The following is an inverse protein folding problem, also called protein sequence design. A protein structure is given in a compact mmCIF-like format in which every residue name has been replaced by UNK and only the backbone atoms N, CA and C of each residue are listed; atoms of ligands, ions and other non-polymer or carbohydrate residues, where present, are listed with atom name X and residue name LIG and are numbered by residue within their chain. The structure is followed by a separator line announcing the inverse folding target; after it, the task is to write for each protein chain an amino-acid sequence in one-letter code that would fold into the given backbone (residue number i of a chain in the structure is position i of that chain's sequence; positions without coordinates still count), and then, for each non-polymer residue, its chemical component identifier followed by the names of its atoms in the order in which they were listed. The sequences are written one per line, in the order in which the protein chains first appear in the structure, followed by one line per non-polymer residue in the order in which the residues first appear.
data_IF_098618305002
#
_entry.id   IF_098618305002
#
_cell.length_a   1.000
_cell.length_b   1.000
_cell.length_c   1.000
_cell.angle_alpha   90.00
_cell.angle_beta   90.00
_cell.angle_gamma   90.00
#
_symmetry.space_group_name_H-M   'P 1'
#
loop_
_entity.id
_entity.type
_entity.pdbx_description
1 polymer ?
#
# COMPACT_ATOMS: atom_id res chain seq x y z
N UNK A 1 43.20 28.87 60.48
CA UNK A 1 44.31 28.35 59.65
C UNK A 1 43.68 28.30 58.34
N UNK A 2 43.38 29.19 57.53
CA UNK A 2 43.98 30.16 56.50
C UNK A 2 44.30 29.16 54.75
N UNK A 3 43.45 29.69 53.95
CA UNK A 3 43.55 29.52 52.70
C UNK A 3 42.26 29.62 51.94
N UNK A 4 42.44 30.99 51.86
CA UNK A 4 41.85 31.59 50.16
C UNK A 4 42.53 31.67 49.29
N UNK A 5 41.94 31.53 47.92
CA UNK A 5 43.32 31.60 46.44
C UNK A 5 42.24 31.65 45.39
N UNK A 6 42.33 32.79 45.06
CA UNK A 6 41.49 33.46 43.64
C UNK A 6 41.57 33.56 42.50
N UNK A 7 40.73 33.49 41.31
CA UNK A 7 41.28 33.62 39.84
C UNK A 7 42.02 32.88 38.77
N UNK A 8 41.50 32.45 38.17
CA UNK A 8 42.05 32.54 36.66
C UNK A 8 41.14 32.51 35.46
N UNK A 9 40.78 33.41 34.62
CA UNK A 9 40.43 33.71 33.39
C UNK A 9 41.18 32.62 32.69
N UNK A 10 40.68 31.89 31.69
CA UNK A 10 41.04 31.92 29.77
C UNK A 10 40.38 31.45 29.19
N UNK A 11 39.56 31.75 27.97
CA UNK A 11 39.77 31.18 26.51
C UNK A 11 39.50 29.75 26.18
N UNK A 12 38.23 30.19 25.59
CA UNK A 12 37.67 29.19 24.36
C UNK A 12 38.61 29.28 23.42
N UNK A 13 38.66 27.43 23.00
CA UNK A 13 38.92 27.43 21.63
C UNK A 13 38.11 26.73 20.82
N UNK A 14 38.14 27.38 19.55
CA UNK A 14 37.36 27.49 18.20
C UNK A 14 36.70 26.12 18.08
N UNK A 15 35.63 26.26 17.20
CA UNK A 15 34.67 25.82 16.09
C UNK A 15 35.79 24.46 15.74
N UNK A 16 35.47 23.33 15.13
CA UNK A 16 35.42 22.42 13.83
C UNK A 16 34.37 22.30 13.57
N UNK A 17 33.49 23.13 12.74
CA UNK A 17 32.31 22.67 12.20
C UNK A 17 31.95 21.89 11.27
N UNK A 18 31.70 20.76 11.47
CA UNK A 18 31.50 19.30 10.39
C UNK A 18 30.80 19.60 9.32
N UNK A 19 31.46 19.67 8.05
CA UNK A 19 30.83 19.77 7.02
C UNK A 19 29.11 18.88 7.00
N UNK A 20 27.91 19.89 6.86
CA UNK A 20 26.67 19.72 6.50
C UNK A 20 26.67 19.26 5.01
N UNK A 21 26.45 17.92 5.05
CA UNK A 21 26.04 17.23 3.60
C UNK A 21 24.62 17.50 3.69
N UNK A 22 24.56 18.47 3.24
CA UNK A 22 22.85 19.04 2.46
C UNK A 22 22.81 17.93 1.40
N UNK A 23 21.64 16.90 1.21
CA UNK A 23 21.36 15.88 0.11
C UNK A 23 20.52 17.34 -0.33
N UNK A 24 20.54 17.41 -1.28
CA UNK A 24 19.56 18.57 -2.28
C UNK A 24 19.10 17.28 -2.97
N UNK A 25 17.57 17.62 -2.38
CA UNK A 25 16.88 17.12 -2.77
C UNK A 25 16.61 17.88 -4.06
N UNK A 26 16.20 17.70 -5.33
CA UNK A 26 16.31 18.22 -6.57
C UNK A 26 14.41 18.34 -6.64
N UNK A 27 13.60 19.18 -5.86
CA UNK A 27 12.46 19.70 -5.70
C UNK A 27 12.63 20.45 -7.08
N UNK A 28 12.16 20.28 -8.32
CA UNK A 28 11.81 21.28 -9.45
C UNK A 28 10.29 22.07 -8.99
N UNK A 29 10.75 22.89 -9.40
CA UNK A 29 9.50 24.32 -8.91
C UNK A 29 7.69 23.25 -9.54
N UNK A 30 8.28 22.86 -11.27
CA UNK A 30 7.32 22.14 -12.03
C UNK A 30 6.83 21.08 -12.08
N UNK A 31 7.65 20.46 -11.08
CA UNK A 31 6.69 18.75 -10.17
C UNK A 31 5.63 19.36 -9.13
N UNK A 32 6.20 20.51 -8.49
CA UNK A 32 5.25 21.21 -7.36
C UNK A 32 3.75 21.56 -8.17
N UNK A 33 4.11 22.67 -9.09
CA UNK A 33 2.86 22.85 -9.87
C UNK A 33 2.05 21.88 -10.96
N UNK A 34 2.50 21.12 -11.39
CA UNK A 34 2.06 19.91 -11.52
C UNK A 34 0.66 19.24 -10.80
N UNK A 35 1.98 19.20 -9.42
CA UNK A 35 1.18 18.52 -8.26
C UNK A 35 0.00 19.37 -7.92
N UNK A 36 0.03 20.21 -7.68
CA UNK A 36 -0.63 21.44 -6.76
C UNK A 36 -2.17 21.36 -8.37
N UNK A 37 -1.72 21.90 -9.19
CA UNK A 37 -2.94 21.55 -10.18
C UNK A 37 -3.77 20.48 -11.05
N UNK A 38 -3.23 19.38 -10.22
CA UNK A 38 -3.63 18.07 -9.94
C UNK A 38 -4.42 17.90 -8.69
N UNK A 39 -3.93 18.52 -7.81
CA UNK A 39 -4.68 18.40 -6.53
C UNK A 39 -6.10 19.37 -6.92
N UNK A 40 -6.11 20.51 -7.46
CA UNK A 40 -6.96 21.25 -6.93
C UNK A 40 -8.17 20.79 -8.72
N UNK A 41 -7.68 20.07 -9.45
CA UNK A 41 -8.89 19.68 -10.12
C UNK A 41 -9.62 18.66 -9.64
N UNK A 42 -8.36 17.77 -8.87
CA UNK A 42 -9.21 16.71 -7.95
C UNK A 42 -10.09 16.99 -6.94
N UNK A 43 -9.80 18.37 -6.07
CA UNK A 43 -10.12 18.82 -5.09
C UNK A 43 -12.00 19.14 -6.15
N UNK A 44 -11.54 20.25 -6.91
CA UNK A 44 -13.38 20.37 -7.47
C UNK A 44 -13.90 18.95 -8.04
N UNK A 45 -13.14 18.17 -8.39
CA UNK A 45 -13.97 16.67 -8.89
C UNK A 45 -14.41 16.12 -7.19
N UNK A 46 -14.28 16.39 -6.09
CA UNK A 46 -14.38 15.97 -4.73
C UNK A 46 -15.45 16.90 -4.12
N UNK A 47 -15.32 18.08 -4.56
CA UNK A 47 -16.07 18.52 -4.11
C UNK A 47 -17.23 18.65 -4.52
N UNK A 48 -17.62 18.77 -6.43
CA UNK A 48 -18.40 18.34 -7.23
C UNK A 48 -19.37 16.58 -6.41
N UNK A 49 -18.00 15.51 -6.25
CA UNK A 49 -18.94 14.39 -5.87
C UNK A 49 -19.19 14.56 -4.10
N UNK A 50 -18.52 16.03 -3.55
CA UNK A 50 -19.48 15.99 -1.94
C UNK A 50 -20.94 16.59 -2.24
N UNK A 51 -21.00 17.27 -3.34
CA UNK A 51 -22.28 18.45 -3.28
C UNK A 51 -23.16 17.23 -4.18
N UNK A 52 -22.89 16.45 -4.82
CA UNK A 52 -23.81 15.03 -5.39
C UNK A 52 -24.17 14.47 -4.94
N UNK A 53 -23.27 13.56 -3.68
CA UNK A 53 -23.04 11.91 -3.14
C UNK A 53 -24.54 11.58 -3.16
N UNK A 54 -25.03 10.63 -3.33
CA UNK A 54 -25.86 9.82 -2.73
C UNK A 54 -24.71 9.20 -1.27
N UNK A 55 -26.05 8.97 -0.46
CA UNK A 55 -25.52 8.37 0.91
C UNK A 55 -24.40 7.37 1.02
N UNK A 56 -24.43 6.63 -0.13
CA UNK A 56 -23.54 5.67 -0.36
C UNK A 56 -22.96 5.47 -1.84
N UNK A 57 -21.69 5.58 -1.64
CA UNK A 57 -20.04 5.14 -2.91
C UNK A 57 -19.44 3.78 -2.71
N UNK A 58 -19.02 3.15 -3.56
CA UNK A 58 -17.87 2.43 -3.40
C UNK A 58 -16.73 2.97 -3.17
N UNK A 59 -15.89 2.45 -2.66
CA UNK A 59 -14.78 3.30 -1.69
C UNK A 59 -13.11 2.21 -2.72
N UNK A 60 -12.72 3.38 -2.03
CA UNK A 60 -10.80 2.52 -3.22
C UNK A 60 -10.07 2.69 -1.73
N UNK A 61 -9.68 2.01 -1.09
CA UNK A 61 -8.79 1.91 0.23
C UNK A 61 -7.50 1.55 0.34
N UNK A 62 -6.54 2.29 0.68
CA UNK A 62 -5.02 2.01 0.57
C UNK A 62 -4.43 1.26 1.83
N UNK A 63 -3.92 0.27 2.07
CA UNK A 63 -3.42 0.52 3.53
C UNK A 63 -1.98 -0.40 3.28
N UNK A 64 -1.14 1.11 3.62
CA UNK A 64 0.53 0.62 3.06
C UNK A 64 0.83 1.00 4.57
N UNK A 65 2.52 1.43 4.44
CA UNK A 65 3.41 1.54 5.45
C UNK A 65 3.96 0.51 6.16
N UNK A 66 4.91 0.06 6.73
CA UNK A 66 6.02 -0.57 6.93
C UNK A 66 5.71 -1.64 7.94
N UNK A 67 4.44 -1.54 8.64
CA UNK A 67 4.05 -2.67 9.65
C UNK A 67 3.35 -3.47 9.56
N UNK A 68 3.58 -4.22 10.57
CA UNK A 68 2.14 -5.99 10.13
C UNK A 68 0.86 -5.07 10.87
N UNK A 69 -0.18 -5.39 9.58
CA UNK A 69 -1.46 -5.07 9.60
C UNK A 69 -2.30 -5.15 8.56
N UNK A 70 -1.24 -4.53 7.21
CA UNK A 70 -1.73 -4.21 5.59
C UNK A 70 -2.52 -5.54 5.29
N UNK A 71 -2.33 -6.86 5.08
CA UNK A 71 -2.85 -7.45 4.15
C UNK A 71 -4.29 -8.18 5.45
N UNK A 72 -4.16 -8.32 6.88
CA UNK A 72 -4.77 -8.80 7.93
C UNK A 72 -6.38 -7.88 8.20
N UNK A 73 -5.73 -6.40 7.83
CA UNK A 73 -7.04 -5.22 7.71
C UNK A 73 -7.67 -5.76 6.20
N UNK A 74 -7.48 -6.17 5.55
CA UNK A 74 -7.66 -6.20 3.92
C UNK A 74 -8.42 -7.31 3.92
N UNK A 75 -8.00 -8.48 5.01
CA UNK A 75 -9.02 -9.42 4.93
C UNK A 75 -9.68 -9.90 6.19
N UNK A 76 -9.81 -8.75 7.17
CA UNK A 76 -11.03 -8.59 8.35
C UNK A 76 -12.02 -7.91 7.27
N UNK A 77 -11.79 -7.06 6.22
CA UNK A 77 -12.59 -5.97 5.58
C UNK A 77 -13.62 -6.98 4.71
N UNK A 78 -13.05 -8.12 3.95
CA UNK A 78 -13.25 -9.23 3.16
C UNK A 78 -14.31 -10.36 3.71
N UNK A 79 -13.65 -10.87 4.93
CA UNK A 79 -14.66 -11.22 5.85
C UNK A 79 -15.88 -10.60 6.59
N UNK A 80 -16.23 -9.27 6.67
CA UNK A 80 -17.41 -8.65 6.85
C UNK A 80 -18.18 -8.81 5.56
N UNK A 81 -17.65 -8.13 4.39
CA UNK A 81 -18.32 -7.64 3.25
C UNK A 81 -18.70 -9.37 2.69
N UNK A 82 -18.08 -10.36 2.93
CA UNK A 82 -18.70 -11.53 2.67
C UNK A 82 -20.11 -12.16 4.25
N UNK A 83 -19.46 -11.74 4.91
CA UNK A 83 -20.93 -11.97 6.33
C UNK A 83 -22.20 -11.30 5.87
N UNK A 84 -21.83 -9.80 5.47
CA UNK A 84 -23.43 -9.55 4.88
C UNK A 84 -23.56 -9.80 3.09
N UNK A 85 -23.21 -11.09 3.09
CA UNK A 85 -23.39 -11.57 1.47
C UNK A 85 -22.74 -11.54 0.06
N UNK A 86 -21.70 -10.06 0.47
CA UNK A 86 -21.21 -9.51 -1.22
C UNK A 86 -20.38 -10.98 -1.36
N UNK A 87 -20.58 -10.28 -2.97
CA UNK A 87 -19.28 -11.66 -3.57
C UNK A 87 -18.61 -10.59 -3.82
N UNK A 88 -17.08 -11.19 -3.56
CA UNK A 88 -16.27 -10.45 -3.37
C UNK A 88 -14.83 -11.19 -4.19
N UNK A 89 -13.63 -10.42 -4.66
CA UNK A 89 -12.51 -10.47 -5.84
C UNK A 89 -11.28 -10.56 -4.90
N UNK A 90 -10.47 -11.66 -4.91
CA UNK A 90 -8.59 -11.60 -4.08
C UNK A 90 -7.63 -11.74 -5.58
N UNK A 91 -6.90 -11.23 -5.68
CA UNK A 91 -6.28 -11.14 -6.09
C UNK A 91 -4.71 -10.58 -5.33
N UNK A 92 -3.63 -12.28 -4.55
CA UNK A 92 -2.78 -11.59 -4.40
C UNK A 92 -1.51 -11.70 -5.17
N UNK A 93 -0.62 -10.40 -5.08
CA UNK A 93 0.53 -10.02 -6.23
C UNK A 93 1.72 -10.43 -5.20
N UNK A 94 2.94 -11.48 -6.18
CA UNK A 94 4.45 -11.40 -5.26
C UNK A 94 4.12 -12.50 -4.45
N UNK A 95 3.26 -13.17 -4.25
CA UNK A 95 2.97 -14.55 -3.30
C UNK A 95 3.55 -15.59 -3.70
N UNK A 96 4.58 -15.97 -2.90
CA UNK A 96 5.30 -16.97 -3.55
C UNK A 96 3.75 -18.65 -3.27
N UNK A 97 4.87 -19.67 -2.90
CA UNK A 97 3.83 -21.11 -3.19
C UNK A 97 3.50 -21.45 -1.70
N UNK A 98 3.91 -20.81 -0.83
CA UNK A 98 3.30 -21.26 0.64
C UNK A 98 1.97 -20.17 0.67
N UNK A 99 0.69 -21.29 1.07
CA UNK A 99 -0.70 -20.84 1.40
C UNK A 99 -0.45 -20.29 2.39
N UNK A 100 -0.99 -19.10 2.63
CA UNK A 100 -1.89 -18.44 3.42
C UNK A 100 -2.77 -18.89 4.68
N UNK A 101 -2.92 -18.38 5.85
CA UNK A 101 -3.72 -18.81 6.38
C UNK A 101 -5.52 -18.25 5.91
N UNK A 102 -5.11 -17.17 5.51
CA UNK A 102 -6.21 -16.49 4.73
C UNK A 102 -6.69 -17.02 3.51
N UNK A 103 -5.28 -17.45 2.41
CA UNK A 103 -6.17 -18.53 1.50
C UNK A 103 -6.88 -19.89 1.14
N UNK A 104 -6.07 -20.53 2.58
CA UNK A 104 -6.90 -21.98 3.27
C UNK A 104 -8.16 -21.36 3.52
N UNK A 105 -8.24 -20.31 4.40
CA UNK A 105 -10.14 -20.20 4.56
C UNK A 105 -11.10 -19.61 3.73
N UNK A 106 -10.26 -18.82 3.22
CA UNK A 106 -11.76 -18.28 1.79
C UNK A 106 -12.10 -18.77 0.93
N UNK A 107 -10.70 -19.51 0.39
CA UNK A 107 -11.16 -21.06 -0.79
C UNK A 107 -12.17 -21.90 -0.01
N UNK A 108 -12.85 -22.04 0.89
CA UNK A 108 -13.74 -22.80 1.26
C UNK A 108 -15.01 -22.23 0.70
N UNK A 109 -15.20 -20.83 0.20
CA UNK A 109 -16.54 -20.14 -0.35
C UNK A 109 -16.61 -19.90 -1.59
N UNK A 110 -16.27 -20.63 -2.25
CA UNK A 110 -15.59 -20.72 -3.86
C UNK A 110 -17.09 -20.15 -4.94
N UNK A 111 -18.06 -20.14 -4.25
CA UNK A 111 -19.60 -19.37 -4.35
C UNK A 111 -19.51 -17.94 -4.34
N UNK A 112 -19.23 -17.51 -3.30
CA UNK A 112 -18.95 -16.06 -2.59
C UNK A 112 -17.64 -15.32 -2.86
N UNK A 113 -16.86 -16.02 -2.85
CA UNK A 113 -15.34 -15.22 -3.19
C UNK A 113 -14.11 -16.14 -4.56
N UNK A 114 -13.82 -15.04 -5.36
CA UNK A 114 -12.91 -15.38 -6.51
C UNK A 114 -11.69 -15.27 -6.02
N UNK A 115 -10.93 -16.29 -5.78
CA UNK A 115 -9.52 -16.14 -5.07
C UNK A 115 -8.36 -16.42 -6.25
N UNK A 116 -7.08 -15.47 -6.63
CA UNK A 116 -6.19 -16.24 -7.11
C UNK A 116 -4.93 -15.44 -6.12
N UNK A 117 -3.85 -15.96 -6.32
CA UNK A 117 -2.99 -16.01 -5.88
C UNK A 117 -1.53 -15.99 -6.75
N UNK A 118 -1.14 -15.29 -7.11
CA UNK A 118 -0.24 -14.78 -8.75
C UNK A 118 1.42 -14.16 -8.48
N UNK A 119 2.11 -14.91 -8.79
CA UNK A 119 3.33 -14.27 -8.87
C UNK A 119 4.54 -15.58 -8.07
N UNK A 120 5.58 -14.93 -8.35
CA UNK A 120 6.62 -16.52 -8.03
C UNK A 120 7.07 -16.20 -6.81
N UNK A 121 6.82 -15.65 -5.88
CA UNK A 121 7.42 -15.11 -4.48
C UNK A 121 8.56 -14.29 -5.00
N UNK A 122 9.53 -13.58 -3.26
CA UNK A 122 10.28 -13.25 -3.47
C UNK A 122 11.83 -14.37 -3.55
N UNK A 123 11.48 -14.59 -4.90
CA UNK A 123 12.96 -15.75 -5.47
C UNK A 123 14.49 -15.12 -4.98
N UNK A 124 14.78 -15.27 -4.25
CA UNK A 124 16.22 -14.86 -3.81
C UNK A 124 17.28 -15.96 -5.27
N UNK A 125 17.06 -16.77 -5.86
CA UNK A 125 17.44 -17.79 -6.00
C UNK A 125 17.50 -17.21 -7.73
N UNK A 126 16.23 -16.49 -8.44
CA UNK A 126 16.57 -16.30 -9.95
C UNK A 126 15.67 -14.95 -10.21
N UNK A 127 16.57 -13.92 -9.94
CA UNK A 127 16.19 -12.28 -10.78
C UNK A 127 15.72 -12.26 -11.97
N UNK A 128 14.32 -13.13 -12.53
CA UNK A 128 14.24 -12.74 -13.47
C UNK A 128 13.08 -11.51 -13.65
N UNK A 129 13.36 -10.44 -13.71
CA UNK A 129 12.63 -9.33 -14.04
C UNK A 129 11.54 -9.09 -15.04
N UNK A 130 11.80 -10.12 -16.14
CA UNK A 130 10.80 -10.41 -17.23
C UNK A 130 9.49 -11.07 -16.56
N UNK A 131 10.22 -12.26 -16.12
CA UNK A 131 8.95 -13.16 -15.53
C UNK A 131 8.30 -12.16 -14.28
N UNK A 132 8.47 -11.90 -13.58
CA UNK A 132 7.94 -10.74 -12.21
C UNK A 132 6.89 -9.89 -13.48
N UNK A 133 7.20 -8.96 -14.27
CA UNK A 133 6.75 -8.26 -14.72
C UNK A 133 5.25 -9.30 -15.90
N UNK A 134 5.79 -10.16 -16.32
CA UNK A 134 4.48 -11.41 -16.77
C UNK A 134 4.09 -11.66 -15.80
N UNK A 135 3.97 -12.02 -15.02
CA UNK A 135 3.54 -12.78 -13.46
C UNK A 135 2.67 -10.83 -12.83
N UNK A 136 3.01 -10.43 -13.08
CA UNK A 136 2.09 -9.17 -12.50
C UNK A 136 1.29 -8.74 -13.22
N UNK A 137 1.55 -8.78 -14.53
CA UNK A 137 0.70 -8.44 -15.88
C UNK A 137 -0.29 -9.29 -15.81
N UNK A 138 -0.44 -10.69 -15.93
CA UNK A 138 -1.28 -11.86 -15.60
C UNK A 138 -2.11 -11.08 -14.45
N UNK A 139 -1.60 -11.49 -13.21
CA UNK A 139 -2.43 -10.94 -12.22
C UNK A 139 -3.39 -9.89 -12.43
N UNK A 140 -2.96 -8.69 -13.13
CA UNK A 140 -3.77 -7.54 -13.39
C UNK A 140 -4.66 -7.24 -14.41
N UNK A 141 -4.45 -8.59 -15.21
CA UNK A 141 -5.50 -9.51 -16.29
C UNK A 141 -6.89 -9.95 -15.48
N UNK A 142 -6.38 -10.65 -13.92
CA UNK A 142 -7.49 -11.01 -13.25
C UNK A 142 -8.14 -10.12 -12.74
N UNK A 143 -7.38 -9.09 -12.07
CA UNK A 143 -8.11 -7.73 -11.58
C UNK A 143 -8.75 -7.45 -12.20
N UNK A 144 -8.41 -7.09 -13.78
CA UNK A 144 -9.59 -6.18 -14.54
C UNK A 144 -10.73 -6.93 -14.69
N UNK A 145 -11.08 -8.14 -14.81
CA UNK A 145 -12.15 -8.77 -14.79
C UNK A 145 -12.79 -8.59 -13.65
N UNK A 146 -12.45 -8.80 -12.63
CA UNK A 146 -12.91 -8.69 -11.26
C UNK A 146 -13.60 -7.07 -11.03
N UNK A 147 -12.42 -6.26 -11.34
CA UNK A 147 -12.94 -5.15 -11.89
C UNK A 147 -14.43 -4.31 -12.45
N UNK A 148 -14.11 -5.31 -13.85
CA UNK A 148 -15.21 -4.88 -14.38
C UNK A 148 -16.33 -5.73 -14.30
N UNK A 149 -16.50 -6.46 -13.40
CA UNK A 149 -18.08 -7.71 -12.93
C UNK A 149 -18.57 -6.42 -11.86
N UNK A 150 -19.82 -5.80 -12.21
CA UNK A 150 -20.56 -5.74 -11.37
C UNK A 150 -21.43 -6.57 -10.13
N UNK A 151 -21.46 -7.97 -9.93
CA UNK A 151 -21.76 -8.73 -9.24
C UNK A 151 -21.10 -9.17 -8.24
N UNK A 152 -19.53 -8.44 -7.97
CA UNK A 152 -18.31 -8.11 -7.07
C UNK A 152 -18.60 -6.79 -6.25
N UNK A 153 -19.05 -6.87 -4.97
CA UNK A 153 -19.02 -5.89 -4.34
C UNK A 153 -17.50 -5.21 -3.92
N UNK A 154 -16.72 -6.21 -3.99
CA UNK A 154 -15.51 -6.00 -3.19
C UNK A 154 -14.37 -6.41 -4.12
N UNK A 155 -12.98 -5.76 -4.10
CA UNK A 155 -11.98 -6.59 -4.63
C UNK A 155 -10.93 -6.39 -4.10
N UNK A 156 -10.13 -7.56 -3.20
CA UNK A 156 -9.09 -7.27 -2.64
C UNK A 156 -7.94 -7.37 -3.47
N UNK A 157 -7.22 -6.28 -3.83
CA UNK A 157 -5.72 -6.62 -4.33
C UNK A 157 -4.30 -6.14 -3.31
N UNK A 158 -3.93 -7.67 -2.66
CA UNK A 158 -3.05 -7.53 -1.79
C UNK A 158 -1.63 -7.65 -2.75
N UNK A 159 -0.91 -6.75 -2.14
CA UNK A 159 0.65 -6.67 -2.36
C UNK A 159 0.70 -5.74 -3.53
N UNK A 160 -0.36 -4.87 -4.50
CA UNK A 160 -0.15 -4.57 -5.59
C UNK A 160 0.66 -3.08 -5.72
N UNK A 161 0.64 -2.55 -4.16
CA UNK A 161 1.75 -1.32 -4.34
C UNK A 161 3.30 -1.78 -4.73
N UNK A 162 3.73 -3.24 -4.15
CA UNK A 162 4.64 -3.46 -4.46
C UNK A 162 5.01 -3.65 -5.59
N UNK A 163 4.20 -4.40 -6.48
CA UNK A 163 4.15 -4.43 -7.99
C UNK A 163 4.67 -3.15 -8.81
N UNK A 164 3.80 -1.86 -8.22
CA UNK A 164 3.52 -0.55 -8.76
C UNK A 164 5.06 0.05 -8.43
N UNK A 165 5.24 -0.44 -7.21
CA UNK A 165 6.64 0.21 -6.98
C UNK A 165 7.90 -0.53 -7.69
N UNK A 166 8.08 -1.46 -7.81
CA UNK A 166 9.16 -2.26 -8.75
C UNK A 166 8.85 -1.53 -10.39
N UNK A 167 7.49 -0.67 -10.40
CA UNK A 167 7.48 -0.79 -12.23
C UNK A 167 7.07 -2.10 -13.09
N UNK A 168 6.16 -2.87 -12.20
CA UNK A 168 6.34 -4.13 -13.24
C UNK A 168 4.77 -4.25 -13.66
N UNK A 169 3.82 -3.00 -13.42
CA UNK A 169 2.74 -2.98 -13.93
C UNK A 169 2.69 -1.38 -14.45
N UNK A 170 2.20 -1.07 -15.60
CA UNK A 170 1.96 0.50 -15.87
C UNK A 170 0.82 1.50 -14.87
N UNK A 171 1.03 2.19 -14.08
CA UNK A 171 0.43 3.20 -12.78
C UNK A 171 -0.45 3.93 -13.65
N UNK A 172 -0.47 4.34 -15.22
CA UNK A 172 -1.29 4.83 -15.38
C UNK A 172 -2.83 3.85 -15.77
N UNK A 173 -2.66 2.45 -16.20
CA UNK A 173 -3.37 1.85 -16.33
C UNK A 173 -4.14 1.39 -15.46
N UNK A 174 -3.17 1.29 -14.60
CA UNK A 174 -3.85 0.57 -13.01
C UNK A 174 -4.97 2.05 -12.43
N UNK A 175 -4.57 3.13 -12.20
CA UNK A 175 -5.54 3.82 -12.27
C UNK A 175 -6.69 4.21 -12.88
N UNK A 176 -5.95 4.06 -14.33
CA UNK A 176 -7.43 4.11 -15.26
C UNK A 176 -8.54 3.05 -14.51
N UNK A 177 -7.80 1.90 -14.68
CA UNK A 177 -9.40 0.45 -14.63
C UNK A 177 -9.70 1.32 -13.05
N UNK A 178 -9.04 1.10 -11.93
CA UNK A 178 -9.52 1.66 -10.58
C UNK A 178 -10.44 2.81 -10.83
N UNK A 179 -10.88 3.64 -11.57
CA UNK A 179 -11.11 4.56 -11.69
C UNK A 179 -12.92 4.39 -12.23
N UNK A 180 -12.62 3.46 -13.20
CA UNK A 180 -13.82 2.73 -14.97
C UNK A 180 -14.64 1.70 -13.84
N UNK A 181 -14.20 1.40 -12.20
CA UNK A 181 -15.16 0.40 -11.70
C UNK A 181 -16.31 0.36 -11.66
N UNK A 182 -17.12 -0.60 -11.62
CA UNK A 182 -18.57 0.02 -11.23
C UNK A 182 -19.21 0.43 -9.88
N UNK A 183 -19.78 2.17 -9.37
CA UNK A 183 -20.05 2.62 -8.75
C UNK A 183 -20.25 2.36 -7.48
N UNK A 184 -20.81 1.14 -7.23
CA UNK A 184 -20.90 0.69 -5.62
C UNK A 184 -19.41 -0.30 -5.22
N UNK A 185 -18.61 -0.76 -6.08
CA UNK A 185 -17.60 -1.30 -6.23
C UNK A 185 -16.69 -0.86 -5.21
N UNK A 186 -16.31 -1.67 -4.24
CA UNK A 186 -15.49 -1.49 -2.95
C UNK A 186 -14.06 -1.85 -3.61
N UNK A 187 -12.34 -1.55 -3.03
CA UNK A 187 -11.25 -2.09 -3.70
C UNK A 187 -10.41 -1.64 -2.40
N UNK A 188 -9.78 -2.75 -1.54
CA UNK A 188 -8.48 -2.58 -1.08
C UNK A 188 -7.42 -3.13 -1.69
N UNK A 189 -6.26 -1.83 -1.30
CA UNK A 189 -5.24 -1.98 -2.17
C UNK A 189 -4.25 -2.15 -0.62
N UNK A 190 -3.29 -2.80 -0.49
CA UNK A 190 -2.23 -3.36 0.17
C UNK A 190 -0.84 -3.54 -0.28
N UNK A 191 0.15 -3.13 0.55
CA UNK A 191 1.60 -3.61 0.54
C UNK A 191 2.01 -2.10 1.02
N UNK A 192 3.62 -2.17 0.85
CA UNK A 192 4.24 -1.11 0.73
C UNK A 192 4.57 -0.26 -0.40
N UNK A 193 5.17 1.17 0.17
CA UNK A 193 5.47 2.00 -0.78
C UNK A 193 4.55 2.27 -1.84
N UNK A 194 3.22 2.39 -1.38
CA UNK A 194 2.03 2.97 -2.21
C UNK A 194 2.37 4.17 -3.19
N UNK A 195 2.38 4.13 -3.97
CA UNK A 195 2.74 5.48 -4.83
C UNK A 195 1.75 7.33 -5.00
N UNK A 196 2.42 7.96 -4.93
CA UNK A 196 1.73 9.12 -4.58
C UNK A 196 0.13 9.00 -5.41
N UNK A 197 0.39 8.78 -6.85
CA UNK A 197 -0.79 8.98 -7.81
C UNK A 197 -2.16 8.24 -7.09
N UNK A 198 -1.81 6.85 -6.37
CA UNK A 198 -2.91 5.79 -6.14
C UNK A 198 -2.92 6.38 -4.69
N UNK A 199 -2.53 7.32 -4.09
CA UNK A 199 -2.73 7.55 -2.46
C UNK A 199 -3.49 8.70 -2.67
N UNK A 200 -3.31 9.38 -3.35
CA UNK A 200 -4.25 10.70 -4.63
C UNK A 200 -5.45 9.93 -4.15
N UNK A 201 -5.48 9.09 -5.53
CA UNK A 201 -6.82 8.35 -5.91
C UNK A 201 -7.44 7.88 -4.96
N UNK A 202 -7.50 7.22 -3.93
CA UNK A 202 -7.92 6.47 -2.93
C UNK A 202 -8.57 7.51 -2.15
N UNK A 203 -9.95 7.26 -1.14
CA UNK A 203 -11.11 7.51 -0.32
C UNK A 203 -10.51 7.34 0.76
N UNK A 204 -9.47 6.32 1.10
CA UNK A 204 -9.26 6.41 2.61
C UNK A 204 -7.87 5.73 2.46
N UNK A 205 -6.95 6.35 3.08
CA UNK A 205 -5.22 5.69 3.37
C UNK A 205 -4.99 5.65 4.02
N UNK A 206 -4.51 4.09 4.94
CA UNK A 206 -4.04 4.15 6.43
C UNK A 206 -2.42 3.92 5.96
N UNK A 207 -1.44 4.31 6.79
CA UNK A 207 -0.08 3.99 7.14
C UNK A 207 0.18 3.49 8.39
N UNK A 208 0.47 1.91 7.67
CA UNK A 208 0.57 1.12 9.32
C UNK A 208 2.43 1.55 9.33
N UNK A 209 2.10 1.80 10.79
CA UNK A 209 3.84 2.40 11.12
C UNK A 209 4.61 0.97 12.24
N UNK A 210 5.63 1.39 12.09
CA UNK A 210 6.36 -0.19 12.49
C UNK A 210 6.81 0.30 14.36
N UNK A 211 5.79 0.54 15.57
CA UNK A 211 6.49 0.80 16.65
C UNK A 211 6.99 -0.57 17.48
N UNK A 212 6.82 -1.05 17.01
CA UNK A 212 7.75 -2.82 17.20
C UNK A 212 7.20 -4.07 16.53
N UNK A 213 7.96 -5.04 16.79
CA UNK A 213 7.85 -6.19 15.79
C UNK A 213 8.45 -7.03 16.18
N UNK A 214 7.89 -8.52 16.60
CA UNK A 214 8.42 -9.55 17.47
C UNK A 214 9.81 -10.42 16.51
N UNK A 215 9.69 -10.09 15.56
CA UNK A 215 10.87 -10.19 14.72
C UNK A 215 12.36 -9.54 14.91
N UNK A 216 12.08 -8.54 15.39
CA UNK A 216 12.76 -7.50 15.69
C UNK A 216 13.87 -8.23 17.17
N UNK A 217 12.75 -9.13 18.38
CA UNK A 217 13.81 -10.03 19.33
C UNK A 217 14.00 -11.16 19.04
N UNK A 218 14.01 -11.31 17.46
CA UNK A 218 14.33 -12.70 17.18
C UNK A 218 12.91 -13.67 16.91
N UNK A 219 11.73 -13.51 17.08
CA UNK A 219 10.88 -14.12 17.69
C UNK A 219 10.42 -14.64 16.11
N UNK A 220 10.46 -15.97 15.68
CA UNK A 220 10.13 -16.38 14.24
C UNK A 220 8.53 -16.31 13.69
N UNK A 221 8.27 -16.52 12.40
CA UNK A 221 7.19 -16.45 11.86
C UNK A 221 6.18 -17.95 12.84
N UNK A 222 5.01 -17.58 13.60
CA UNK A 222 4.48 -18.40 13.64
C UNK A 222 2.88 -18.72 12.82
N UNK A 223 2.32 -19.62 12.68
CA UNK A 223 0.69 -20.27 12.14
C UNK A 223 0.08 -19.44 12.84
N UNK A 224 -0.99 -19.00 12.31
CA UNK A 224 -1.96 -18.18 12.34
C UNK A 224 -2.11 -16.51 13.32
N UNK A 225 -0.19 -16.20 13.03
CA UNK A 225 -0.54 -15.12 13.28
C UNK A 225 0.78 -14.28 12.05
N UNK A 226 1.77 -15.05 11.55
CA UNK A 226 2.38 -14.63 9.91
C UNK A 226 2.17 -15.70 9.10
N UNK A 227 1.81 -16.89 9.36
CA UNK A 227 1.92 -17.91 7.88
C UNK A 227 0.18 -18.33 8.31
#
# INVERSE_FOLDING_TARGET
MQGVAVLSSAVLPSVVACPERRTQMNESPERDERHLARMQRKKAFMDQRIASSPNECGLLLVLTGNGKGKSSSAFGMLARAMGHDMQCGVVQFIKGRNSTGEEMFFRRFPEQVRYHVMGEGFTWETQDRQRDIAAAEAAWAVSQEMLRDPAIGLVVLDELNIALKHGYLDLEQVLSDLQARPPMQHVLVTGRGAKAELIDLADTVSEIGVVKHAFQAGIRAQKGIEL
#
